data_IF_096538682492
#
_entry.id   IF_096538682492
#
_cell.length_a   1.000
_cell.length_b   1.000
_cell.length_c   1.000
_cell.angle_alpha   90.00
_cell.angle_beta   90.00
_cell.angle_gamma   90.00
#
_symmetry.space_group_name_H-M   'P 1'
#
loop_
_entity.id
_entity.type
_entity.pdbx_description
1 polymer ?
#
# COMPACT_ATOMS: atom_id res chain seq x y z
N UNK A 1 16.69 10.90 17.83
CA UNK A 1 16.73 10.56 16.58
C UNK A 1 17.17 9.76 16.43
N UNK A 2 17.60 8.69 16.68
CA UNK A 2 17.93 7.24 16.56
C UNK A 2 16.07 6.35 17.61
N UNK A 3 16.14 6.61 18.42
CA UNK A 3 14.77 6.28 18.84
C UNK A 3 13.59 6.38 17.97
N UNK A 4 13.23 7.56 17.13
CA UNK A 4 12.13 7.80 16.35
C UNK A 4 12.39 7.05 15.13
N UNK A 5 13.87 7.12 14.36
CA UNK A 5 13.95 6.46 13.32
C UNK A 5 13.77 4.80 13.45
N UNK A 6 14.00 4.49 14.63
CA UNK A 6 13.87 2.79 15.08
C UNK A 6 12.56 2.33 14.74
N UNK A 7 11.86 3.20 15.47
CA UNK A 7 10.33 3.29 15.75
C UNK A 7 9.59 3.40 14.48
N UNK A 8 9.98 3.96 13.24
CA UNK A 8 9.68 4.29 11.82
C UNK A 8 9.83 3.39 10.95
N UNK A 9 10.73 2.85 11.21
CA UNK A 9 11.73 1.85 10.48
C UNK A 9 10.37 0.41 10.88
N UNK A 10 10.18 0.19 12.39
CA UNK A 10 9.32 -0.78 12.97
C UNK A 10 7.80 -1.06 12.19
N UNK A 11 7.50 0.57 11.99
CA UNK A 11 5.95 0.89 11.60
C UNK A 11 5.88 0.29 9.99
N UNK A 12 6.97 0.59 9.47
CA UNK A 12 7.09 0.69 7.67
C UNK A 12 7.36 -0.64 7.73
N UNK A 13 7.84 -1.56 8.45
CA UNK A 13 8.07 -3.08 8.28
C UNK A 13 6.80 -3.88 8.58
N UNK A 14 6.09 -3.79 9.95
CA UNK A 14 5.05 -4.44 9.79
C UNK A 14 3.92 -3.79 8.87
N UNK A 15 3.63 -2.36 8.02
CA UNK A 15 3.20 -2.04 7.33
C UNK A 15 3.11 -2.68 5.65
N UNK A 16 4.57 -2.82 5.69
CA UNK A 16 4.55 -3.52 4.83
C UNK A 16 4.55 -5.17 4.50
N UNK A 17 4.53 -5.91 5.38
CA UNK A 17 3.88 -6.82 5.72
C UNK A 17 2.74 -7.71 5.36
N UNK A 18 1.71 -6.60 6.39
CA UNK A 18 0.31 -6.58 6.12
C UNK A 18 -0.34 -5.80 4.56
N UNK A 19 0.48 -4.96 3.88
CA UNK A 19 0.74 -4.91 2.64
C UNK A 19 1.01 -6.13 1.65
N UNK A 20 1.79 -6.53 1.69
CA UNK A 20 2.49 -8.09 0.94
C UNK A 20 1.62 -9.21 1.36
N UNK A 21 1.31 -9.61 2.57
CA UNK A 21 -0.29 -10.36 2.83
C UNK A 21 -1.59 -10.08 2.29
N UNK A 22 -2.18 -9.33 2.34
CA UNK A 22 -2.94 -8.36 1.60
C UNK A 22 -2.71 -9.05 -0.26
N UNK A 23 -1.71 -8.19 -0.65
CA UNK A 23 -1.33 -8.54 -1.81
C UNK A 23 -1.49 -10.02 -2.20
N UNK A 24 -0.84 -10.87 -1.85
CA UNK A 24 -0.67 -11.95 -1.71
C UNK A 24 -1.74 -12.79 -1.51
N UNK A 25 -2.64 -12.30 -0.75
CA UNK A 25 -3.92 -13.30 -0.69
C UNK A 25 -5.02 -13.11 -1.54
N UNK A 26 -5.39 -11.49 -1.91
CA UNK A 26 -6.11 -11.25 -2.72
C UNK A 26 -5.64 -10.77 -4.11
N UNK A 27 -4.48 -10.83 -4.32
CA UNK A 27 -3.95 -10.86 -5.68
C UNK A 27 -3.77 -12.28 -6.47
N UNK A 28 -4.93 -13.59 -6.18
CA UNK A 28 -5.01 -14.61 -6.85
C UNK A 28 -5.81 -14.26 -7.99
N UNK A 29 -6.17 -12.69 -8.12
CA UNK A 29 -6.21 -12.34 -9.44
C UNK A 29 -5.87 -10.70 -9.25
N UNK A 30 -5.00 -10.29 -9.52
CA UNK A 30 -4.31 -9.13 -10.46
C UNK A 30 -5.07 -8.51 -11.10
N UNK A 31 -6.44 -8.00 -10.83
CA UNK A 31 -7.43 -7.65 -11.28
C UNK A 31 -6.94 -6.77 -12.93
N UNK A 32 -5.49 -6.46 -12.79
CA UNK A 32 -5.18 -5.73 -13.87
C UNK A 32 -4.59 -7.11 -14.78
N UNK A 33 -4.58 -7.88 -14.40
CA UNK A 33 -4.74 -9.30 -15.45
C UNK A 33 -5.53 -9.43 -16.50
N UNK A 34 -6.74 -9.45 -15.86
CA UNK A 34 -8.17 -9.21 -16.41
C UNK A 34 -8.45 -7.87 -17.75
N UNK A 35 -7.52 -7.78 -18.26
CA UNK A 35 -7.70 -6.56 -19.19
C UNK A 35 -8.48 -7.36 -20.69
N UNK A 36 -9.31 -7.77 -19.77
CA UNK A 36 -10.23 -7.58 -21.64
C UNK A 36 -11.97 -7.90 -21.38
N UNK A 37 -12.42 -6.18 -21.29
CA UNK A 37 -14.20 -6.38 -21.06
C UNK A 37 -14.28 -5.38 -20.21
N UNK A 38 -14.46 -4.00 -20.96
CA UNK A 38 -14.67 -2.61 -20.40
C UNK A 38 -16.61 -2.75 -20.70
N UNK A 39 -16.94 -3.59 -20.10
CA UNK A 39 -18.58 -3.63 -20.38
C UNK A 39 -19.44 -2.61 -19.92
N UNK A 40 -19.14 -1.29 -20.11
CA UNK A 40 -19.60 -0.36 -19.78
C UNK A 40 -21.25 0.30 -19.77
N UNK A 41 -22.09 -0.58 -19.14
CA UNK A 41 -23.32 -1.09 -19.25
C UNK A 41 -24.07 -1.42 -18.09
N UNK A 42 -23.05 -2.14 -17.45
CA UNK A 42 -23.98 -2.71 -16.21
C UNK A 42 -23.46 -1.62 -15.27
N UNK A 43 -24.05 -1.13 -14.34
CA UNK A 43 -24.24 -0.19 -13.22
C UNK A 43 -24.25 -1.48 -11.97
N UNK A 44 -23.08 -2.31 -11.70
CA UNK A 44 -23.02 -3.02 -10.89
C UNK A 44 -22.85 -3.00 -9.70
N UNK A 45 -23.70 -3.06 -8.28
CA UNK A 45 -23.46 -3.03 -7.27
C UNK A 45 -21.91 -2.91 -6.72
N UNK A 46 -21.38 -1.64 -5.79
CA UNK A 46 -19.88 -2.06 -5.77
C UNK A 46 -19.47 -3.37 -4.62
N UNK A 47 -18.80 -3.98 -5.47
CA UNK A 47 -18.27 -5.32 -5.13
C UNK A 47 -17.50 -5.54 -4.00
N UNK A 48 -17.37 -6.07 -3.68
CA UNK A 48 -16.19 -6.94 -2.60
C UNK A 48 -14.63 -6.37 -3.01
N UNK A 49 -14.46 -6.95 -4.79
CA UNK A 49 -13.73 -6.54 -5.25
C UNK A 49 -13.25 -4.99 -5.66
N UNK A 50 -13.97 -4.21 -5.73
CA UNK A 50 -14.12 -2.67 -5.58
C UNK A 50 -13.41 -2.02 -4.56
N UNK A 51 -14.35 -2.79 -3.15
CA UNK A 51 -13.63 -2.55 -1.96
C UNK A 51 -12.18 -2.43 -1.37
N UNK A 52 -11.92 -4.32 -2.13
CA UNK A 52 -10.32 -4.49 -1.80
C UNK A 52 -9.08 -3.81 -2.74
N UNK A 53 -9.93 -3.10 -3.93
CA UNK A 53 -8.89 -2.38 -4.72
C UNK A 53 -8.71 -1.34 -4.23
N UNK A 54 -9.86 -0.69 -3.18
CA UNK A 54 -9.54 1.03 -3.07
C UNK A 54 -8.74 1.03 -1.59
N UNK A 55 -9.17 -0.77 -1.01
CA UNK A 55 -8.17 -0.21 0.80
C UNK A 55 -6.35 -0.75 0.13
N UNK A 56 -6.26 -1.81 -0.89
CA UNK A 56 -4.92 -1.91 -1.57
C UNK A 56 -4.58 -0.42 -1.74
N UNK A 57 -5.50 0.46 -2.68
CA UNK A 57 -4.54 1.25 -3.07
C UNK A 57 -4.29 2.80 -1.59
N UNK A 58 -4.96 2.76 -0.76
CA UNK A 58 -4.88 3.32 0.46
C UNK A 58 -3.71 3.00 1.16
N UNK A 59 -3.90 1.80 1.34
CA UNK A 59 -2.55 1.39 2.49
C UNK A 59 -1.62 1.14 1.35
N UNK A 60 -1.16 1.32 0.08
CA UNK A 60 -0.12 1.34 -0.89
C UNK A 60 0.50 2.83 -0.94
N UNK A 61 -0.70 3.74 -0.95
CA UNK A 61 -0.54 5.14 -0.76
C UNK A 61 -0.07 5.61 0.66
N UNK A 62 -0.69 5.36 1.96
CA UNK A 62 -0.09 5.19 3.16
C UNK A 62 1.38 4.88 3.19
N UNK A 63 1.93 3.49 2.60
CA UNK A 63 2.99 2.76 2.89
C UNK A 63 4.11 3.58 1.98
N UNK A 64 3.84 4.20 1.26
CA UNK A 64 4.92 4.71 0.14
C UNK A 64 5.18 6.44 0.45
N UNK A 65 3.67 7.31 1.73
CA UNK A 65 4.12 8.42 2.25
C UNK A 65 5.14 8.05 3.32
N UNK A 66 4.38 7.19 4.04
CA UNK A 66 5.61 6.73 5.46
C UNK A 66 6.95 6.60 5.07
N UNK A 67 7.56 5.89 3.98
CA UNK A 67 8.50 5.41 3.46
C UNK A 67 9.79 6.93 2.98
N UNK A 68 8.90 8.03 2.43
CA UNK A 68 9.20 9.55 2.31
C UNK A 68 9.62 10.30 3.66
N UNK A 69 8.78 9.92 4.28
CA UNK A 69 8.93 10.64 5.63
C UNK A 69 10.25 9.97 6.91
N UNK A 70 10.36 8.64 6.06
CA UNK A 70 11.57 8.20 6.64
C UNK A 70 13.19 8.50 6.38
N UNK A 71 12.68 8.32 4.87
CA UNK A 71 13.56 9.09 4.23
C UNK A 71 14.19 10.51 4.31
N UNK A 72 13.01 11.54 4.48
CA UNK A 72 13.04 12.86 5.01
C UNK A 72 13.70 13.00 6.14
N UNK A 73 13.61 12.22 7.11
CA UNK A 73 14.01 12.00 8.69
C UNK A 73 15.31 11.56 8.94
N UNK A 74 15.90 10.26 8.15
CA UNK A 74 16.80 9.95 7.64
C UNK A 74 17.65 11.00 6.70
N UNK A 75 17.34 11.73 6.41
CA UNK A 75 18.67 12.48 5.33
C UNK A 75 18.87 13.26 6.22
N UNK A 76 18.10 14.47 7.12
CA UNK A 76 18.17 15.51 8.13
C UNK A 76 19.44 14.75 9.22
N UNK A 77 18.98 13.61 9.50
CA UNK A 77 19.55 12.84 10.55
C UNK A 77 20.90 12.24 10.21
N UNK A 78 21.40 11.77 8.94
CA UNK A 78 22.70 11.56 8.03
C UNK A 78 23.71 12.77 7.42
N UNK A 79 22.86 14.21 7.77
CA UNK A 79 23.31 15.43 7.28
C UNK A 79 24.13 16.13 8.45
N UNK A 80 24.96 15.52 9.31
CA UNK A 80 25.84 16.17 10.03
C UNK A 80 27.15 16.05 10.01
#
# INVERSE_FOLDING_TARGET
>A
MQTIYTISIGLGMFIAIIFSALVFLTGKGDAMSGGSGVRTTFKGKASFDDFMSKLTLILGISFMGLMLLIDVISSHALKK
#
